data_IF_740443575972
#
_entry.id   IF_740443575972
#
_cell.length_a   1.000
_cell.length_b   1.000
_cell.length_c   1.000
_cell.angle_alpha   90.00
_cell.angle_beta   90.00
_cell.angle_gamma   90.00
#
_symmetry.space_group_name_H-M   'P 1'
#
loop_
_entity.id
_entity.type
_entity.pdbx_description
1 polymer ?
#
# COMPACT_ATOMS: atom_id res chain seq x y z
N UNK A 1 -13.45 37.18 -14.96
CA UNK A 1 -13.87 35.89 -13.42
C UNK A 1 -14.74 35.15 -13.65
N UNK A 2 -15.15 34.44 -14.63
CA UNK A 2 -15.66 33.78 -14.59
C UNK A 2 -15.22 32.42 -15.34
N UNK A 3 -14.76 32.46 -16.18
CA UNK A 3 -13.32 31.65 -16.53
C UNK A 3 -12.97 30.42 -15.67
N UNK A 4 -12.35 31.70 -14.98
CA UNK A 4 -11.32 30.79 -13.85
C UNK A 4 -12.13 29.76 -13.05
N UNK A 5 -13.10 30.34 -12.49
CA UNK A 5 -14.03 29.77 -11.62
C UNK A 5 -14.55 28.27 -12.29
N UNK A 6 -14.99 28.47 -13.64
CA UNK A 6 -15.72 27.40 -14.10
C UNK A 6 -14.04 26.64 -14.63
N UNK A 7 -13.19 26.48 -14.57
CA UNK A 7 -12.12 26.22 -14.70
C UNK A 7 -11.58 25.07 -13.83
N UNK A 8 -11.36 25.61 -12.28
CA UNK A 8 -11.27 25.23 -11.19
C UNK A 8 -12.04 24.44 -10.64
N UNK A 9 -13.70 24.39 -11.01
CA UNK A 9 -14.87 23.91 -10.81
C UNK A 9 -14.84 22.19 -11.45
N UNK A 10 -14.23 22.37 -12.73
CA UNK A 10 -14.29 21.44 -13.47
C UNK A 10 -13.49 20.37 -13.28
N UNK A 11 -11.85 20.82 -12.79
CA UNK A 11 -10.74 20.55 -12.64
C UNK A 11 -11.00 19.88 -11.11
N UNK A 12 -11.66 20.44 -10.04
CA UNK A 12 -11.72 19.63 -8.48
C UNK A 12 -12.96 18.58 -8.82
N UNK A 13 -13.86 19.08 -9.67
CA UNK A 13 -14.93 17.50 -10.08
C UNK A 13 -14.31 16.32 -10.78
N UNK A 14 -13.45 16.59 -11.66
CA UNK A 14 -12.61 15.37 -12.51
C UNK A 14 -11.54 14.78 -11.34
N UNK A 15 -11.26 15.87 -10.47
CA UNK A 15 -10.35 14.58 -9.40
C UNK A 15 -10.57 14.43 -8.18
N UNK A 16 -12.01 14.47 -7.95
CA UNK A 16 -12.84 13.81 -7.17
C UNK A 16 -13.46 12.68 -7.51
N UNK A 17 -13.68 12.92 -9.05
CA UNK A 17 -13.90 11.89 -9.67
C UNK A 17 -13.44 10.41 -9.81
N UNK A 18 -11.75 10.81 -10.30
CA UNK A 18 -11.27 9.88 -10.27
C UNK A 18 -10.70 9.21 -9.06
N UNK A 19 -10.64 10.18 -7.93
CA UNK A 19 -10.59 9.55 -6.27
C UNK A 19 -11.59 8.54 -6.31
N UNK A 20 -12.96 8.94 -6.92
CA UNK A 20 -14.48 8.12 -6.18
C UNK A 20 -14.42 6.72 -7.30
N UNK A 21 -13.60 6.79 -8.53
CA UNK A 21 -13.69 6.05 -9.25
C UNK A 21 -12.21 4.69 -8.58
N UNK A 22 -11.34 5.33 -8.34
CA UNK A 22 -10.16 5.17 -7.90
C UNK A 22 -10.72 3.89 -6.45
N UNK A 23 -11.29 4.40 -5.54
CA UNK A 23 -11.92 4.02 -4.65
C UNK A 23 -13.41 2.81 -5.00
N UNK A 24 -13.91 3.05 -6.10
CA UNK A 24 -15.39 1.61 -6.17
C UNK A 24 -14.08 1.16 -7.09
N UNK A 25 -13.43 1.25 -8.00
CA UNK A 25 -12.68 0.14 -8.53
C UNK A 25 -12.15 -0.89 -7.05
N UNK A 26 -11.15 0.02 -6.39
CA UNK A 26 -10.75 -0.91 -5.25
C UNK A 26 -11.84 -1.89 -4.33
N UNK A 27 -12.84 -1.15 -4.25
CA UNK A 27 -13.97 -1.75 -3.33
C UNK A 27 -14.46 -3.06 -4.35
N UNK A 28 -14.30 -3.26 -5.14
CA UNK A 28 -15.31 -4.04 -6.78
C UNK A 28 -14.59 -5.15 -6.76
N UNK A 29 -12.96 -5.14 -6.57
CA UNK A 29 -11.85 -5.66 -6.81
C UNK A 29 -10.91 -6.40 -5.39
N UNK A 30 -11.86 -5.72 -4.28
CA UNK A 30 -11.35 -6.09 -3.08
C UNK A 30 -11.03 -7.61 -2.53
N UNK A 31 -11.79 -8.51 -3.00
CA UNK A 31 -12.61 -9.81 -2.95
C UNK A 31 -11.38 -10.99 -3.43
N UNK A 32 -10.90 -10.19 -4.90
CA UNK A 32 -10.14 -10.92 -5.73
C UNK A 32 -8.53 -10.46 -5.83
N UNK A 33 -8.00 -9.47 -5.18
CA UNK A 33 -7.08 -8.82 -5.40
C UNK A 33 -5.91 -9.54 -4.49
N UNK A 34 -4.95 -10.24 -4.39
CA UNK A 34 -3.80 -11.24 -3.39
C UNK A 34 -3.07 -10.21 -2.64
N UNK A 35 -2.87 -8.94 -3.20
CA UNK A 35 -1.95 -7.55 -3.23
C UNK A 35 -2.39 -6.92 -2.47
N UNK A 36 -3.67 -6.46 -1.69
CA UNK A 36 -4.16 -5.51 -1.51
C UNK A 36 -3.16 -4.60 -1.19
N UNK A 37 -3.91 -3.16 -0.84
CA UNK A 37 -3.07 -2.25 -0.73
C UNK A 37 -3.74 -1.24 0.12
N UNK A 38 -3.69 -1.47 1.40
CA UNK A 38 -4.23 -1.02 2.55
C UNK A 38 -3.57 0.02 3.06
N UNK A 39 -3.60 1.23 3.74
CA UNK A 39 -2.74 2.15 4.73
C UNK A 39 -3.00 1.83 5.84
N UNK A 40 -1.68 1.29 6.91
CA UNK A 40 -1.47 0.80 8.20
C UNK A 40 -2.76 0.78 9.22
N UNK A 41 -4.04 0.82 8.53
CA UNK A 41 -5.03 -0.47 9.65
C UNK A 41 -5.44 -1.38 9.37
N UNK A 42 -4.46 -2.19 10.42
CA UNK A 42 -4.66 -3.73 10.08
C UNK A 42 -3.44 -4.39 10.43
N UNK A 43 -2.27 -3.43 11.16
CA UNK A 43 -0.62 -4.02 11.11
C UNK A 43 -1.05 -4.19 12.61
N UNK A 44 -0.08 -5.09 13.64
CA UNK A 44 0.29 -5.11 14.92
C UNK A 44 1.80 -5.11 14.89
N UNK A 45 2.18 -4.61 15.82
CA UNK A 45 4.08 -4.50 16.07
C UNK A 45 4.01 -5.26 17.51
N UNK A 46 5.26 -5.88 17.26
CA UNK A 46 6.12 -6.41 18.42
C UNK A 46 7.65 -6.49 18.94
N UNK A 47 7.73 -5.61 19.57
CA UNK A 47 9.55 -5.40 20.24
C UNK A 47 9.88 -6.69 21.22
N UNK A 48 10.83 -7.16 20.03
CA UNK A 48 11.73 -8.02 21.38
C UNK A 48 12.43 -7.91 20.91
N UNK A 49 13.94 -8.79 21.47
CA UNK A 49 15.04 -9.31 21.94
C UNK A 49 15.26 -10.63 21.91
N UNK A 50 16.42 -10.92 20.42
CA UNK A 50 16.32 -12.00 20.35
C UNK A 50 18.27 -12.17 19.80
N UNK A 51 18.83 -12.85 20.54
CA UNK A 51 20.29 -12.93 20.62
C UNK A 51 20.57 -11.81 21.28
N UNK A 52 19.86 -10.88 21.80
CA UNK A 52 20.66 -9.63 22.80
C UNK A 52 20.27 -8.56 21.28
N UNK A 53 19.50 -8.90 20.39
CA UNK A 53 19.60 -7.97 18.91
C UNK A 53 18.16 -7.33 18.92
N UNK A 54 17.81 -6.31 19.43
CA UNK A 54 16.73 -5.65 19.36
C UNK A 54 15.99 -5.73 17.84
N UNK A 55 14.78 -6.17 17.60
CA UNK A 55 14.31 -6.79 16.65
C UNK A 55 12.66 -5.82 16.57
N UNK A 56 12.00 -5.99 15.44
CA UNK A 56 10.64 -5.45 15.40
C UNK A 56 9.71 -6.47 14.49
N UNK A 57 8.81 -7.23 15.05
CA UNK A 57 8.30 -7.79 14.14
C UNK A 57 6.65 -6.98 13.83
N UNK A 58 6.22 -7.27 12.73
CA UNK A 58 4.98 -6.35 12.19
C UNK A 58 3.92 -7.83 11.48
N UNK A 59 2.94 -7.63 12.32
CA UNK A 59 1.91 -8.66 11.93
C UNK A 59 0.76 -8.18 11.22
N UNK A 60 -0.02 -8.40 10.69
CA UNK A 60 -1.06 -8.32 9.74
C UNK A 60 -1.39 -8.82 8.24
N UNK A 61 -2.80 -8.78 7.72
CA UNK A 61 -2.79 -8.85 6.72
C UNK A 61 -2.83 -10.62 6.34
N UNK A 62 -2.74 -11.25 7.21
CA UNK A 62 -2.27 -12.65 6.82
C UNK A 62 -0.70 -13.04 6.61
N UNK A 63 0.17 -11.88 7.04
CA UNK A 63 1.50 -11.92 6.68
C UNK A 63 2.16 -11.87 8.21
N UNK A 64 3.21 -12.08 8.64
CA UNK A 64 4.38 -11.71 9.68
C UNK A 64 5.51 -11.55 8.93
N UNK A 65 6.70 -10.08 9.59
CA UNK A 65 7.84 -9.96 9.02
C UNK A 65 8.56 -9.26 10.07
N UNK A 66 9.72 -9.60 10.45
CA UNK A 66 10.79 -8.93 11.54
C UNK A 66 11.73 -8.58 10.55
N UNK A 67 12.30 -7.55 11.44
CA UNK A 67 13.46 -7.12 11.00
C UNK A 67 14.34 -6.26 11.97
N UNK A 68 15.65 -6.55 12.25
CA UNK A 68 16.40 -5.46 12.96
C UNK A 68 16.16 -4.01 13.48
N UNK A 69 16.19 -3.49 14.44
CA UNK A 69 16.65 -2.68 14.66
C UNK A 69 18.22 -1.69 14.56
N UNK A 70 18.33 -0.86 13.29
CA UNK A 70 19.31 -0.22 13.30
C UNK A 70 20.11 0.58 14.14
N UNK A 71 21.07 0.12 14.05
CA UNK A 71 22.19 1.52 14.94
C UNK A 71 21.55 3.40 14.53
N UNK A 72 21.18 3.91 16.00
CA UNK A 72 20.38 5.19 16.02
C UNK A 72 18.37 5.14 15.01
N UNK A 73 18.38 3.93 14.63
CA UNK A 73 16.57 3.90 14.30
C UNK A 73 15.91 4.08 15.71
N UNK A 74 14.85 4.57 15.79
CA UNK A 74 13.98 4.17 16.95
C UNK A 74 12.81 3.00 16.54
N UNK A 75 12.39 2.21 17.33
CA UNK A 75 11.67 1.10 16.76
C UNK A 75 10.21 1.56 16.26
N UNK A 76 9.55 2.70 16.36
CA UNK A 76 8.53 3.44 15.45
C UNK A 76 9.22 3.69 14.14
N UNK A 77 10.57 4.12 13.95
CA UNK A 77 10.91 4.09 12.71
C UNK A 77 11.34 2.84 11.66
N UNK A 78 11.82 1.71 12.48
CA UNK A 78 11.87 0.35 12.09
C UNK A 78 10.73 -0.15 11.78
N UNK A 79 9.72 0.42 12.49
CA UNK A 79 8.52 -0.27 12.18
C UNK A 79 7.84 0.47 10.59
N UNK A 80 8.14 1.36 10.86
CA UNK A 80 7.38 2.66 8.96
C UNK A 80 8.80 1.76 8.17
N UNK A 81 9.75 1.47 8.40
CA UNK A 81 10.57 1.07 7.41
C UNK A 81 10.31 -0.35 6.83
N UNK A 82 9.87 -1.03 7.95
CA UNK A 82 9.52 -2.38 7.62
C UNK A 82 7.85 -2.45 6.51
N UNK A 83 7.14 -1.52 7.02
CA UNK A 83 5.79 -1.77 6.41
C UNK A 83 6.00 -0.74 4.76
N UNK A 84 6.92 0.36 4.94
CA UNK A 84 7.14 0.80 3.55
C UNK A 84 8.05 -0.18 2.53
N UNK A 85 8.46 -1.16 2.77
CA UNK A 85 9.30 -2.30 2.24
C UNK A 85 8.14 -3.17 1.60
N UNK A 86 7.30 -3.49 2.74
CA UNK A 86 6.16 -4.47 2.36
C UNK A 86 5.33 -3.81 0.94
N UNK A 87 5.14 -2.82 1.15
CA UNK A 87 3.85 -1.81 0.61
C UNK A 87 4.54 -1.57 -0.94
N UNK A 88 5.90 -1.51 -1.06
CA UNK A 88 6.35 -1.49 -2.17
C UNK A 88 6.47 -2.65 -3.25
N UNK A 89 6.95 -3.82 -1.97
CA UNK A 89 6.91 -5.30 -2.77
C UNK A 89 5.40 -5.45 -2.97
N UNK A 90 4.31 -5.73 -2.49
CA UNK A 90 2.61 -5.29 -2.68
C UNK A 90 2.51 -4.58 -4.24
N UNK A 91 2.97 -3.32 -3.91
CA UNK A 91 2.63 -2.31 -5.52
C UNK A 91 3.15 -3.43 -6.72
N UNK A 92 4.59 -3.64 -6.36
CA UNK A 92 5.49 -4.52 -7.37
C UNK A 92 5.05 -5.90 -8.18
N UNK A 93 4.22 -6.41 -7.05
CA UNK A 93 3.69 -7.95 -7.05
C UNK A 93 2.13 -7.55 -7.96
N UNK A 94 1.38 -6.33 -7.60
CA UNK A 94 0.47 -5.92 -8.39
C UNK A 94 0.48 -5.60 -9.37
N UNK A 95 1.51 -4.45 -9.76
CA UNK A 95 1.79 -4.07 -11.05
C UNK A 95 1.98 -5.62 -12.04
N UNK A 96 3.08 -6.18 -11.79
CA UNK A 96 3.26 -7.89 -12.48
C UNK A 96 1.99 -8.36 -12.89
N UNK A 97 1.39 -8.66 -12.01
CA UNK A 97 -0.22 -9.43 -12.11
C UNK A 97 -0.88 -8.74 -13.14
N UNK A 98 -0.81 -7.30 -12.73
CA UNK A 98 -2.18 -6.69 -13.89
C UNK A 98 -1.46 -6.70 -15.19
N UNK A 99 -0.15 -6.54 -15.59
CA UNK A 99 0.56 -7.21 -16.69
C UNK A 99 0.12 -8.47 -17.10
N UNK A 100 0.16 -9.48 -16.62
CA UNK A 100 0.09 -10.94 -17.15
C UNK A 100 -0.90 -11.00 -17.62
N UNK A 101 -1.96 -10.41 -16.87
CA UNK A 101 -3.54 -10.42 -16.91
C UNK A 101 -3.84 -9.88 -18.43
N UNK A 102 -3.20 -8.27 -18.55
CA UNK A 102 -3.26 -7.89 -20.11
C UNK A 102 -2.62 -8.97 -21.27
N UNK A 103 -1.75 -9.42 -20.96
CA UNK A 103 -0.95 -10.38 -21.76
C UNK A 103 -1.93 -11.34 -22.32
N UNK A 104 -2.48 -11.61 -21.48
CA UNK A 104 -3.41 -13.34 -21.49
C UNK A 104 -4.64 -12.69 -22.31
N UNK A 105 -4.80 -11.66 -22.30
CA UNK A 105 -6.42 -11.25 -22.81
C UNK A 105 -6.06 -10.42 -24.34
N UNK A 106 -4.04 -10.17 -24.80
CA UNK A 106 -4.05 -9.78 -26.14
C UNK A 106 -3.74 -11.27 -26.41
N UNK A 107 -3.56 -12.34 -26.09
CA UNK A 107 -3.16 -13.19 -26.76
C UNK A 107 -3.75 -14.21 -27.29
N UNK A 108 -5.56 -13.93 -26.93
CA UNK A 108 -7.04 -14.64 -27.15
C UNK A 108 -7.25 -13.64 -28.54
#
# INVERSE_FOLDING_TARGET
>A
METISRCITKYIKRFYLEIIIGVLIINKFMSQNPFYLGWNKGWSFLFYLEGGTPKIEASGFGIAMSTDIKRGESPSQTADRLIFKEQRNRKSRYYSWIRSIKFRNDSN
#
